data_IF_103497696134
#
_entry.id   IF_103497696134
#
_cell.length_a   1.000
_cell.length_b   1.000
_cell.length_c   1.000
_cell.angle_alpha   90.00
_cell.angle_beta   90.00
_cell.angle_gamma   90.00
#
_symmetry.space_group_name_H-M   'P 1'
#
loop_
_entity.id
_entity.type
_entity.pdbx_description
1 polymer ?
#
# COMPACT_ATOMS: atom_id res chain seq x y z
N UNK A 1 48.75 -18.14 30.88
CA UNK A 1 47.60 -17.58 30.72
C UNK A 1 46.91 -16.49 30.43
N UNK A 2 46.44 -16.00 29.33
CA UNK A 2 46.15 -14.25 29.21
C UNK A 2 45.01 -14.66 28.63
N UNK A 3 43.56 -13.83 29.65
CA UNK A 3 42.54 -13.52 29.23
C UNK A 3 42.29 -12.50 27.72
N UNK A 4 41.66 -12.80 27.33
CA UNK A 4 41.35 -11.85 25.90
C UNK A 4 39.90 -10.82 26.31
N UNK A 5 40.05 -10.00 26.00
CA UNK A 5 39.03 -8.84 26.52
C UNK A 5 38.02 -9.03 25.10
N UNK A 6 36.79 -9.24 25.67
CA UNK A 6 35.43 -9.52 24.88
C UNK A 6 34.91 -8.51 24.88
N UNK A 7 35.58 -7.63 23.26
CA UNK A 7 34.99 -6.36 23.35
C UNK A 7 33.15 -6.55 22.76
N UNK A 8 32.81 -5.85 23.28
CA UNK A 8 31.28 -5.91 22.82
C UNK A 8 31.26 -4.64 21.76
N UNK A 9 30.79 -5.74 20.67
CA UNK A 9 30.55 -4.02 19.43
C UNK A 9 29.19 -4.65 18.93
N UNK A 10 28.55 -4.01 19.63
CA UNK A 10 26.73 -3.76 18.58
C UNK A 10 26.22 -2.63 19.38
N UNK A 11 26.93 -1.53 19.57
CA UNK A 11 25.68 -0.21 20.37
C UNK A 11 24.99 -0.24 19.21
N UNK A 12 23.70 0.25 18.89
CA UNK A 12 22.94 0.25 17.54
C UNK A 12 22.42 1.79 17.83
N UNK A 13 22.95 2.19 16.13
CA UNK A 13 23.56 3.28 15.86
C UNK A 13 22.32 4.19 16.61
N UNK A 14 22.52 5.22 17.57
CA UNK A 14 21.86 6.37 17.74
C UNK A 14 21.24 7.28 16.73
N UNK A 15 22.18 7.23 15.46
CA UNK A 15 21.78 8.64 14.71
C UNK A 15 20.85 7.96 13.73
N UNK A 16 20.45 6.37 13.94
CA UNK A 16 18.97 6.12 12.49
C UNK A 16 17.54 6.40 13.19
N UNK A 17 17.51 6.37 14.81
CA UNK A 17 16.82 7.09 15.43
C UNK A 17 16.20 8.27 15.57
N UNK A 18 17.46 9.52 15.38
CA UNK A 18 17.29 10.65 15.63
C UNK A 18 16.79 11.11 14.24
N UNK A 19 17.50 10.64 12.98
CA UNK A 19 16.93 10.66 11.39
C UNK A 19 15.65 10.70 11.38
N UNK A 20 15.16 9.05 11.61
CA UNK A 20 13.46 9.17 11.46
C UNK A 20 12.50 9.81 12.00
N UNK A 21 12.95 10.20 13.39
CA UNK A 21 11.81 11.07 14.32
C UNK A 21 12.06 12.55 13.65
N UNK A 22 12.99 13.24 13.22
CA UNK A 22 12.94 14.26 12.39
C UNK A 22 12.50 13.91 11.11
N UNK A 23 12.62 13.33 10.05
CA UNK A 23 11.81 13.31 9.03
C UNK A 23 10.60 12.52 9.51
N UNK A 24 9.53 12.12 10.32
CA UNK A 24 8.25 12.19 10.97
C UNK A 24 7.80 13.64 11.40
N UNK A 25 8.44 14.18 11.61
CA UNK A 25 8.37 15.90 12.30
C UNK A 25 8.17 16.58 11.22
N UNK A 26 9.08 16.25 9.93
CA UNK A 26 8.92 17.20 8.92
C UNK A 26 8.26 16.96 7.72
N UNK A 27 7.31 15.77 7.49
CA UNK A 27 6.21 15.28 7.47
C UNK A 27 4.74 15.92 8.10
N UNK A 28 4.98 15.98 9.71
CA UNK A 28 3.70 16.35 10.39
C UNK A 28 3.91 18.15 9.71
N UNK A 29 4.86 18.88 9.82
CA UNK A 29 5.02 20.20 9.71
C UNK A 29 4.41 20.30 8.13
N UNK A 30 4.94 19.77 7.22
CA UNK A 30 4.50 19.93 6.01
C UNK A 30 3.09 19.81 5.51
N UNK A 31 2.46 18.79 6.40
CA UNK A 31 1.07 18.51 6.83
C UNK A 31 -0.14 19.69 7.12
N UNK A 32 0.55 20.69 7.46
CA UNK A 32 -0.06 21.64 8.61
C UNK A 32 -0.04 22.86 7.73
N UNK A 33 0.03 23.40 6.15
CA UNK A 33 -0.09 24.20 5.15
C UNK A 33 -1.28 24.22 4.99
N UNK A 34 -2.10 24.38 5.34
CA UNK A 34 -3.74 24.65 5.09
C UNK A 34 -3.77 26.38 4.08
N UNK A 35 -4.39 26.24 3.26
CA UNK A 35 -4.29 27.36 2.49
C UNK A 35 -4.80 28.57 2.82
N UNK A 36 -4.49 29.52 3.51
CA UNK A 36 -5.29 30.65 3.95
C UNK A 36 -6.23 31.24 3.21
N UNK A 37 -7.48 31.44 3.67
CA UNK A 37 -8.55 31.83 3.25
C UNK A 37 -8.43 33.21 3.10
N UNK A 38 -8.97 33.72 1.73
CA UNK A 38 -9.19 34.70 1.77
C UNK A 38 -10.25 35.53 0.63
N UNK A 39 -10.28 36.85 0.39
CA UNK A 39 -11.88 37.36 0.32
C UNK A 39 -10.72 38.06 -1.53
N UNK A 40 -11.77 37.70 -2.38
CA UNK A 40 -11.58 38.55 -3.73
C UNK A 40 -12.72 39.10 -4.23
N UNK A 41 -13.10 40.66 -4.57
CA UNK A 41 -13.77 41.08 -5.13
C UNK A 41 -13.25 41.89 -6.54
N UNK A 42 -14.26 41.29 -7.29
CA UNK A 42 -14.31 42.00 -8.91
C UNK A 42 -15.47 42.69 -8.89
N UNK A 43 -15.96 43.84 -8.35
CA UNK A 43 -17.02 44.71 -8.74
C UNK A 43 -16.73 45.71 -9.91
N UNK A 44 -16.97 45.47 -11.21
CA UNK A 44 -16.85 46.11 -12.17
C UNK A 44 -17.59 47.59 -12.03
N UNK A 45 -18.33 47.70 -11.41
CA UNK A 45 -19.56 48.76 -11.17
C UNK A 45 -19.10 49.83 -9.70
N UNK A 46 -18.18 49.47 -8.98
CA UNK A 46 -17.88 49.83 -8.03
C UNK A 46 -19.19 50.13 -6.82
N UNK A 47 -20.27 49.54 -7.19
CA UNK A 47 -21.70 49.26 -6.26
C UNK A 47 -21.93 48.38 -5.47
N UNK A 48 -20.91 48.07 -4.90
CA UNK A 48 -20.15 47.36 -3.69
C UNK A 48 -19.92 47.50 -2.33
N UNK A 49 -20.83 47.91 -1.30
CA UNK A 49 -19.95 47.78 0.11
C UNK A 49 -18.78 46.64 0.38
N UNK A 50 -17.42 47.35 0.67
CA UNK A 50 -16.28 46.00 0.23
C UNK A 50 -16.59 45.53 2.16
N UNK A 51 -16.58 46.51 2.79
CA UNK A 51 -16.48 46.46 4.64
C UNK A 51 -17.60 45.44 4.49
N UNK A 52 -18.79 45.88 4.19
CA UNK A 52 -19.83 44.75 4.85
C UNK A 52 -19.50 43.38 3.86
N UNK A 53 -19.37 43.23 2.90
CA UNK A 53 -18.91 42.16 2.19
C UNK A 53 -17.72 41.50 2.69
N UNK A 54 -16.78 42.17 3.18
CA UNK A 54 -15.57 41.44 4.02
C UNK A 54 -16.16 40.78 5.49
N UNK A 55 -16.98 41.88 6.17
CA UNK A 55 -17.28 41.34 7.41
C UNK A 55 -18.03 39.68 7.52
N UNK A 56 -19.15 39.72 6.32
CA UNK A 56 -20.00 38.35 6.22
C UNK A 56 -19.08 37.52 5.67
N UNK A 57 -18.26 37.15 4.67
CA UNK A 57 -16.98 36.65 4.64
C UNK A 57 -16.00 36.26 5.11
N UNK A 58 -15.63 36.87 6.38
CA UNK A 58 -14.93 36.73 7.51
C UNK A 58 -15.23 34.95 8.21
N UNK A 59 -16.32 34.55 8.51
CA UNK A 59 -16.45 33.32 8.73
C UNK A 59 -15.94 32.24 7.78
N UNK A 60 -16.64 32.14 6.41
CA UNK A 60 -15.96 31.17 5.43
C UNK A 60 -14.52 31.61 5.45
N UNK A 61 -13.80 32.73 5.53
CA UNK A 61 -12.62 32.72 4.97
C UNK A 61 -11.81 32.49 5.92
N UNK A 62 -12.25 32.16 7.31
CA UNK A 62 -11.62 31.91 8.55
C UNK A 62 -11.84 29.77 8.93
N UNK A 63 -12.53 29.50 8.12
CA UNK A 63 -12.72 28.17 7.21
C UNK A 63 -11.87 27.65 6.22
N UNK A 64 -11.16 28.77 6.13
CA UNK A 64 -9.98 28.28 5.05
C UNK A 64 -10.60 28.60 3.39
N UNK A 65 -12.15 28.93 3.31
CA UNK A 65 -12.18 29.09 1.94
C UNK A 65 -11.89 30.23 1.27
N UNK A 66 -11.37 30.33 0.04
CA UNK A 66 -11.36 31.25 -0.88
C UNK A 66 -12.10 31.62 -1.48
N UNK A 67 -13.20 32.83 -1.45
CA UNK A 67 -14.34 33.27 -1.54
C UNK A 67 -13.84 34.47 -2.30
N UNK A 68 -14.49 34.14 -3.64
CA UNK A 68 -14.45 35.07 -4.93
C UNK A 68 -16.00 35.42 -5.33
N UNK A 69 -16.11 36.75 -4.78
CA UNK A 69 -17.71 37.41 -5.47
C UNK A 69 -16.92 38.55 -6.68
N UNK A 70 -18.05 38.19 -7.55
CA UNK A 70 -17.85 38.58 -9.52
C UNK A 70 -18.98 39.28 -9.57
N UNK A 71 -19.02 40.76 -9.82
CA UNK A 71 -20.57 41.31 -10.37
C UNK A 71 -19.44 42.22 -11.46
N UNK A 72 -20.41 42.12 -12.72
CA UNK A 72 -20.23 42.63 -14.05
C UNK A 72 -21.03 43.43 -14.59
N UNK A 73 -21.05 44.41 -15.48
CA UNK A 73 -22.26 44.76 -16.00
C UNK A 73 -22.76 44.01 -17.11
N UNK A 74 -21.85 43.39 -18.03
CA UNK A 74 -22.17 42.48 -18.72
C UNK A 74 -21.44 41.19 -19.14
N UNK A 75 -22.18 40.42 -19.11
CA UNK A 75 -21.58 38.51 -18.90
C UNK A 75 -22.52 37.60 -19.92
N UNK A 76 -22.72 36.60 -19.83
CA UNK A 76 -23.35 35.46 -20.01
C UNK A 76 -24.26 34.65 -19.08
N UNK A 77 -25.11 33.93 -19.94
CA UNK A 77 -26.23 33.04 -18.89
C UNK A 77 -25.48 31.46 -18.61
N UNK A 78 -24.67 31.27 -19.48
CA UNK A 78 -23.64 30.37 -19.83
C UNK A 78 -23.08 29.69 -18.61
N UNK A 79 -22.26 30.62 -17.90
CA UNK A 79 -21.25 30.59 -17.21
C UNK A 79 -19.59 30.60 -17.67
N UNK A 80 -19.94 30.72 -18.85
CA UNK A 80 -18.69 31.17 -20.05
C UNK A 80 -17.38 32.20 -19.10
N UNK A 81 -18.48 33.30 -18.86
CA UNK A 81 -17.87 34.41 -18.05
C UNK A 81 -17.43 34.38 -16.91
N UNK A 82 -18.01 33.24 -16.17
CA UNK A 82 -17.73 32.97 -14.58
C UNK A 82 -16.62 32.09 -15.00
N UNK A 83 -16.23 31.28 -15.72
CA UNK A 83 -15.17 30.40 -15.99
C UNK A 83 -13.69 30.96 -16.48
N UNK A 84 -14.26 32.08 -17.64
CA UNK A 84 -12.93 32.62 -17.47
C UNK A 84 -12.36 34.15 -16.39
N UNK A 85 -13.43 34.35 -15.57
CA UNK A 85 -12.84 34.97 -14.83
C UNK A 85 -12.32 34.56 -13.49
N UNK A 86 -12.91 33.25 -12.90
CA UNK A 86 -11.83 32.69 -12.17
C UNK A 86 -10.81 31.83 -13.00
N UNK A 87 -10.42 31.54 -14.26
CA UNK A 87 -9.34 31.28 -14.42
C UNK A 87 -7.98 33.01 -14.19
N UNK A 88 -9.23 33.83 -14.60
CA UNK A 88 -7.93 35.61 -14.84
C UNK A 88 -7.74 35.44 -12.88
N UNK A 89 -8.56 35.18 -12.44
CA UNK A 89 -8.08 34.84 -10.91
C UNK A 89 -7.20 34.05 -10.41
N UNK A 90 -6.50 32.80 -11.03
CA UNK A 90 -6.45 31.85 -10.90
C UNK A 90 -6.87 30.73 -9.69
N UNK A 91 -8.37 30.59 -9.58
CA UNK A 91 -9.11 29.95 -9.34
C UNK A 91 -9.58 28.96 -9.74
N UNK A 92 -8.93 28.20 -10.86
CA UNK A 92 -9.38 27.34 -12.34
C UNK A 92 -8.24 26.24 -11.42
N UNK A 93 -8.36 25.22 -12.02
CA UNK A 93 -7.32 23.85 -11.76
C UNK A 93 -7.77 22.91 -13.43
N UNK A 94 -7.32 23.35 -14.18
CA UNK A 94 -8.18 23.14 -15.58
C UNK A 94 -9.35 23.19 -15.68
N UNK A 95 -10.38 22.70 -16.50
CA UNK A 95 -11.51 22.98 -16.11
C UNK A 95 -12.34 22.95 -14.79
N UNK A 96 -12.14 22.53 -13.83
CA UNK A 96 -12.59 22.70 -12.00
C UNK A 96 -11.97 23.84 -11.12
N UNK A 97 -13.09 23.97 -10.53
CA UNK A 97 -12.76 24.99 -9.74
C UNK A 97 -12.00 24.79 -8.27
N UNK A 98 -10.45 25.88 -8.09
CA UNK A 98 -10.04 25.09 -7.33
C UNK A 98 -10.67 24.48 -6.41
N UNK A 99 -10.18 23.60 -5.48
CA UNK A 99 -10.81 23.14 -4.38
C UNK A 99 -11.37 23.56 -3.01
N UNK A 100 -10.11 24.49 -2.98
CA UNK A 100 -10.66 25.44 -1.22
C UNK A 100 -11.90 27.00 -2.31
N UNK A 101 -12.07 26.68 -3.40
CA UNK A 101 -12.84 28.00 -3.92
C UNK A 101 -14.16 28.38 -3.95
N UNK A 102 -15.03 29.13 -3.12
CA UNK A 102 -16.51 28.94 -3.32
C UNK A 102 -16.49 30.41 -3.77
N UNK A 103 -17.34 30.68 -4.92
CA UNK A 103 -17.75 31.76 -6.38
C UNK A 103 -19.05 32.04 -6.24
N UNK A 104 -19.01 33.39 -5.98
CA UNK A 104 -20.84 33.91 -6.60
C UNK A 104 -20.39 35.04 -7.46
N UNK A 105 -21.34 34.78 -9.04
CA UNK A 105 -21.49 35.63 -9.99
C UNK A 105 -22.21 36.30 -9.62
N UNK A 106 -22.47 37.91 -10.52
CA UNK A 106 -23.68 38.36 -10.72
C UNK A 106 -23.40 39.26 -12.31
N UNK A 107 -24.23 38.43 -13.26
CA UNK A 107 -24.28 39.58 -14.31
C UNK A 107 -25.47 40.50 -14.45
N UNK A 108 -25.31 41.57 -14.53
CA UNK A 108 -26.55 42.42 -14.83
C UNK A 108 -26.99 42.36 -16.13
N UNK A 109 -26.41 42.53 -17.50
CA UNK A 109 -27.24 41.60 -18.78
C UNK A 109 -26.17 40.85 -19.30
N UNK A 110 -26.75 39.52 -19.16
CA UNK A 110 -28.19 39.08 -19.04
C UNK A 110 -28.39 39.19 -17.05
N UNK A 111 -29.41 39.42 -16.44
CA UNK A 111 -30.02 39.34 -15.13
C UNK A 111 -29.73 37.90 -14.57
N UNK A 112 -28.25 37.45 -14.47
CA UNK A 112 -28.16 36.09 -14.08
C UNK A 112 -26.87 36.13 -12.92
N UNK A 113 -27.31 34.94 -12.40
CA UNK A 113 -26.58 34.45 -10.82
C UNK A 113 -26.32 33.15 -10.76
N UNK A 114 -25.12 32.95 -10.16
CA UNK A 114 -24.51 31.40 -10.45
C UNK A 114 -23.39 31.47 -9.15
N UNK A 115 -24.07 30.21 -8.19
CA UNK A 115 -23.09 30.00 -7.34
C UNK A 115 -22.24 28.79 -7.62
N UNK A 116 -20.93 28.59 -7.54
CA UNK A 116 -20.09 27.65 -7.85
C UNK A 116 -19.54 27.09 -6.61
N UNK A 117 -18.65 26.15 -5.84
CA UNK A 117 -18.01 25.59 -5.10
C UNK A 117 -17.40 24.88 -5.29
N UNK A 118 -15.60 24.67 -5.46
CA UNK A 118 -14.93 23.63 -5.83
C UNK A 118 -14.96 22.43 -4.75
N UNK A 119 -14.12 21.48 -4.90
CA UNK A 119 -14.35 19.72 -4.48
C UNK A 119 -13.97 19.65 -2.61
N UNK A 120 -13.27 20.28 -2.25
CA UNK A 120 -13.63 20.70 -0.76
C UNK A 120 -14.60 20.84 -0.24
N UNK A 121 -15.26 22.03 -0.63
CA UNK A 121 -16.57 22.39 -0.16
C UNK A 121 -17.76 21.88 -0.74
N UNK A 122 -17.96 20.76 -1.89
CA UNK A 122 -19.09 20.36 -2.55
C UNK A 122 -19.73 18.82 -1.88
N UNK A 123 -19.50 18.70 -0.76
CA UNK A 123 -19.88 17.72 0.12
C UNK A 123 -20.48 18.67 1.40
N UNK A 124 -20.32 19.57 1.47
CA UNK A 124 -21.30 20.55 2.46
C UNK A 124 -22.01 21.66 1.58
N UNK A 125 -21.90 21.97 0.50
CA UNK A 125 -22.42 22.77 -0.09
C UNK A 125 -22.16 22.29 -1.59
N UNK A 126 -23.17 21.26 -1.94
CA UNK A 126 -23.43 20.09 -3.13
C UNK A 126 -24.63 21.27 -4.07
N UNK A 127 -24.07 21.45 -5.15
CA UNK A 127 -25.17 21.87 -6.57
C UNK A 127 -26.32 22.44 -5.86
N UNK A 128 -27.92 21.12 -5.48
CA UNK A 128 -28.96 21.50 -4.78
C UNK A 128 -28.89 22.77 -3.29
N UNK A 129 -28.18 22.70 -2.74
CA UNK A 129 -27.97 23.54 -1.98
C UNK A 129 -27.61 25.19 -2.31
N UNK A 130 -26.80 24.45 -3.26
CA UNK A 130 -26.00 26.21 -3.77
C UNK A 130 -27.14 27.35 -4.96
N UNK A 131 -28.47 25.99 -4.98
CA UNK A 131 -29.17 26.40 -5.74
C UNK A 131 -30.54 26.93 -5.25
N UNK A 132 -30.42 26.24 -3.51
CA UNK A 132 -31.45 27.32 -2.94
C UNK A 132 -31.21 28.26 -2.13
N UNK A 133 -29.67 28.37 -1.49
CA UNK A 133 -29.54 29.34 -1.34
C UNK A 133 -29.76 30.57 -2.20
N UNK A 134 -29.31 30.58 -3.22
CA UNK A 134 -29.21 31.34 -4.42
C UNK A 134 -30.90 31.83 -4.76
N UNK A 135 -31.95 31.13 -4.46
CA UNK A 135 -33.53 31.39 -4.80
C UNK A 135 -33.98 32.11 -3.82
N UNK A 136 -33.20 31.61 -2.23
CA UNK A 136 -34.18 32.19 -1.43
C UNK A 136 -33.45 33.57 -0.98
N UNK A 137 -32.50 33.93 -1.34
CA UNK A 137 -31.34 34.97 -0.40
C UNK A 137 -30.74 35.42 -1.85
N UNK A 138 -29.95 35.17 -2.18
CA UNK A 138 -29.27 35.71 -3.28
C UNK A 138 -30.62 36.52 -4.48
N UNK A 139 -31.44 35.93 -5.30
CA UNK A 139 -32.25 36.15 -5.98
C UNK A 139 -33.08 37.86 -5.71
N UNK A 140 -34.25 36.95 -4.47
CA UNK A 140 -35.16 37.78 -3.79
C UNK A 140 -34.26 39.28 -3.48
N UNK A 141 -33.05 39.86 -3.43
CA UNK A 141 -32.37 40.84 -2.74
C UNK A 141 -31.67 41.40 -4.19
N UNK A 142 -31.31 40.78 -5.35
CA UNK A 142 -31.12 41.47 -6.58
C UNK A 142 -32.24 41.87 -7.26
N UNK A 143 -33.39 41.35 -6.87
CA UNK A 143 -34.07 42.38 -7.44
C UNK A 143 -34.96 43.38 -6.74
N UNK A 144 -34.94 43.27 -5.70
CA UNK A 144 -35.34 44.52 -5.64
C UNK A 144 -33.84 45.74 -5.06
N UNK A 145 -33.00 45.33 -5.95
CA UNK A 145 -31.49 46.00 -6.37
C UNK A 145 -30.39 46.39 -5.12
N UNK A 146 -31.04 45.32 -4.04
CA UNK A 146 -29.92 45.72 -2.71
C UNK A 146 -28.53 44.72 -2.75
N UNK A 147 -28.41 45.15 -4.07
CA UNK A 147 -26.66 43.88 -4.23
C UNK A 147 -25.66 43.49 -3.24
N UNK A 148 -25.69 44.84 -2.31
CA UNK A 148 -24.44 44.56 -1.49
C UNK A 148 -25.63 43.66 -0.21
N UNK A 149 -26.46 43.77 -0.18
CA UNK A 149 -27.17 42.78 1.12
C UNK A 149 -27.60 41.54 0.79
N UNK A 150 -27.89 41.67 -1.17
CA UNK A 150 -27.83 39.88 -1.71
C UNK A 150 -26.49 39.55 -1.47
N UNK A 151 -25.38 39.78 -1.67
CA UNK A 151 -23.74 39.00 -1.40
C UNK A 151 -23.73 38.55 0.08
N UNK A 152 -23.94 39.73 0.91
CA UNK A 152 -23.38 39.46 2.55
C UNK A 152 -24.56 38.38 2.97
N UNK A 153 -25.78 38.54 2.38
CA UNK A 153 -26.78 37.78 3.15
C UNK A 153 -26.70 35.75 2.58
N UNK A 154 -26.34 36.18 1.61
CA UNK A 154 -25.82 35.02 0.79
C UNK A 154 -24.58 34.44 1.18
N UNK A 155 -23.60 34.89 1.72
CA UNK A 155 -22.32 34.62 2.29
C UNK A 155 -22.65 34.35 3.92
N UNK A 156 -23.34 34.84 4.30
CA UNK A 156 -24.46 33.78 5.89
C UNK A 156 -25.00 33.28 5.78
N UNK A 157 -25.46 32.98 4.65
CA UNK A 157 -26.33 31.54 4.59
C UNK A 157 -25.47 30.74 4.18
N UNK A 158 -24.33 30.93 3.15
CA UNK A 158 -23.21 29.39 2.81
C UNK A 158 -22.39 29.50 4.26
N UNK A 159 -22.26 30.18 5.18
CA UNK A 159 -21.54 29.89 6.71
C UNK A 159 -22.58 29.13 7.54
N UNK A 160 -23.57 29.22 7.49
CA UNK A 160 -24.90 28.51 8.52
C UNK A 160 -24.87 27.37 7.90
N UNK A 161 -24.78 27.00 6.64
CA UNK A 161 -24.97 25.58 6.00
C UNK A 161 -23.68 24.94 6.23
N UNK A 162 -22.65 25.48 6.03
CA UNK A 162 -21.30 24.94 6.72
C UNK A 162 -21.06 24.50 8.39
N UNK A 163 -22.19 25.19 8.85
CA UNK A 163 -21.98 25.22 10.32
C UNK A 163 -22.66 23.67 10.41
N UNK A 164 -23.88 23.51 9.72
CA UNK A 164 -24.86 22.74 9.92
C UNK A 164 -24.31 21.05 9.95
N UNK A 165 -23.66 21.00 9.27
CA UNK A 165 -23.15 19.58 8.60
C UNK A 165 -22.39 19.44 10.00
N UNK A 166 -22.54 18.22 10.23
CA UNK A 166 -20.75 17.19 11.07
C UNK A 166 -19.71 17.46 10.19
N UNK A 167 -18.77 17.97 11.13
CA UNK A 167 -17.60 18.16 9.85
C UNK A 167 -16.86 16.65 10.03
N UNK A 168 -17.03 15.53 8.65
CA UNK A 168 -16.67 14.50 8.52
C UNK A 168 -15.39 14.62 7.90
N UNK A 169 -14.87 15.78 7.13
CA UNK A 169 -13.31 16.30 6.56
C UNK A 169 -12.45 15.96 7.60
N UNK A 170 -12.77 16.90 8.66
CA UNK A 170 -11.99 16.51 10.20
C UNK A 170 -11.36 15.50 10.75
N UNK A 171 -12.65 14.32 10.54
CA UNK A 171 -12.51 13.12 10.90
C UNK A 171 -11.46 12.09 10.14
N UNK A 172 -11.93 12.54 8.69
CA UNK A 172 -10.41 11.63 7.97
C UNK A 172 -9.03 12.06 8.06
N UNK A 173 -8.97 13.64 7.88
CA UNK A 173 -7.50 14.06 8.40
C UNK A 173 -6.85 13.41 9.61
N UNK A 174 -7.50 13.72 10.78
CA UNK A 174 -7.07 12.70 12.04
C UNK A 174 -6.70 11.46 11.86
N UNK A 175 -7.88 10.40 11.55
CA UNK A 175 -7.36 9.36 11.45
C UNK A 175 -5.92 8.95 10.64
N UNK A 176 -5.50 9.73 9.58
CA UNK A 176 -4.59 9.85 9.02
C UNK A 176 -3.44 9.77 9.50
N UNK A 177 -3.34 10.60 10.23
CA UNK A 177 -2.51 11.49 11.42
C UNK A 177 -2.53 10.54 12.66
N UNK A 178 -3.52 9.99 13.35
CA UNK A 178 -3.75 8.77 14.45
C UNK A 178 -2.72 7.47 13.48
N UNK A 179 -3.73 7.25 12.42
CA UNK A 179 -2.39 6.27 11.81
C UNK A 179 -0.99 6.00 11.25
N UNK A 180 -0.63 7.48 10.89
CA UNK A 180 0.91 7.78 11.12
C UNK A 180 1.81 7.85 12.50
N UNK A 181 1.12 8.33 13.47
CA UNK A 181 1.59 8.51 15.04
C UNK A 181 1.65 7.37 15.45
N UNK A 182 0.58 6.13 15.09
CA UNK A 182 0.79 4.92 15.48
C UNK A 182 2.17 4.14 14.82
N UNK A 183 1.85 4.16 13.60
CA UNK A 183 2.86 3.57 13.00
C UNK A 183 4.70 3.63 13.41
N UNK A 184 4.36 5.08 13.73
CA UNK A 184 5.51 5.28 13.98
C UNK A 184 5.72 5.34 15.25
N UNK A 185 4.94 4.90 16.00
CA UNK A 185 5.27 4.63 17.82
C UNK A 185 5.48 2.92 17.80
N UNK A 186 4.58 2.60 17.03
CA UNK A 186 5.14 1.11 16.59
C UNK A 186 6.52 0.37 16.38
N UNK A 187 7.12 1.11 15.44
CA UNK A 187 8.15 1.49 14.75
C UNK A 187 9.82 1.30 15.43
N UNK A 188 9.14 2.78 16.51
CA UNK A 188 9.63 3.49 17.37
C UNK A 188 9.84 1.90 18.73
N UNK A 189 9.00 1.55 19.16
CA UNK A 189 8.65 0.15 19.73
C UNK A 189 9.48 -0.74 19.25
N UNK A 190 9.39 -1.24 17.83
CA UNK A 190 9.81 -2.24 17.62
C UNK A 190 11.68 -2.17 17.38
N UNK A 191 12.01 -1.36 17.22
CA UNK A 191 13.85 -0.90 17.21
C UNK A 191 14.31 -0.77 18.72
N UNK A 192 13.28 -0.53 19.86
CA UNK A 192 13.79 -0.65 20.89
C UNK A 192 14.41 -1.98 21.52
N UNK A 193 15.47 -1.49 22.07
CA UNK A 193 15.45 -2.52 23.56
C UNK A 193 14.49 -3.70 24.30
N UNK A 194 13.82 -2.79 24.28
CA UNK A 194 12.15 -2.94 25.33
C UNK A 194 11.40 -3.84 24.00
N UNK A 195 11.33 -3.33 22.79
CA UNK A 195 10.71 -4.03 21.46
C UNK A 195 11.64 -5.75 21.60
N UNK A 196 12.56 -5.83 21.82
CA UNK A 196 13.34 -6.80 21.75
C UNK A 196 12.84 -7.98 23.10
N UNK A 197 12.98 -7.34 24.11
CA UNK A 197 11.84 -8.21 25.23
C UNK A 197 10.49 -8.34 25.19
N UNK A 198 9.66 -7.37 24.81
CA UNK A 198 8.67 -7.45 24.39
C UNK A 198 8.20 -8.94 23.40
N UNK A 199 9.00 -8.91 22.33
CA UNK A 199 9.14 -10.03 20.98
C UNK A 199 9.33 -10.77 21.92
N UNK A 200 10.38 -11.63 22.79
CA UNK A 200 10.70 -12.57 23.41
C UNK A 200 9.95 -13.02 24.69
N UNK A 201 8.88 -12.12 25.08
CA UNK A 201 7.92 -12.11 25.89
C UNK A 201 6.67 -12.63 25.28
N UNK A 202 6.51 -12.21 23.83
CA UNK A 202 5.58 -12.22 23.33
C UNK A 202 5.69 -14.02 22.73
N UNK A 203 6.66 -14.27 22.15
CA UNK A 203 7.50 -15.38 21.90
C UNK A 203 6.71 -16.74 22.59
N UNK A 204 7.05 -15.97 24.17
CA UNK A 204 6.24 -17.30 24.91
C UNK A 204 5.23 -17.29 25.77
N UNK A 205 4.20 -16.10 24.81
CA UNK A 205 2.78 -15.94 24.96
C UNK A 205 2.06 -17.17 24.66
N UNK A 206 1.18 -17.40 25.10
CA UNK A 206 -0.24 -18.16 24.48
C UNK A 206 -0.41 -17.70 22.92
N UNK A 207 -0.68 -16.30 23.15
CA UNK A 207 -1.48 -15.81 21.99
C UNK A 207 -0.55 -16.18 20.47
N UNK A 208 1.36 -15.98 20.92
CA UNK A 208 1.73 -16.24 19.93
C UNK A 208 2.05 -17.67 19.21
N UNK A 209 1.12 -17.99 20.10
CA UNK A 209 0.77 -20.09 19.57
C UNK A 209 -0.27 -19.41 18.38
N UNK A 210 -1.19 -19.07 18.59
CA UNK A 210 -2.34 -18.62 18.11
C UNK A 210 -2.27 -18.10 16.77
N UNK A 211 -1.76 -16.86 16.98
CA UNK A 211 -1.08 -15.85 15.53
C UNK A 211 -0.20 -16.84 14.75
N UNK A 212 0.73 -17.59 15.38
CA UNK A 212 1.65 -18.28 13.87
C UNK A 212 0.68 -19.70 13.65
N UNK A 213 -0.32 -20.40 14.42
CA UNK A 213 -1.38 -21.18 14.09
C UNK A 213 -2.07 -20.34 12.96
N UNK A 214 -2.67 -19.30 13.21
CA UNK A 214 -3.35 -18.46 12.01
C UNK A 214 -2.74 -18.20 11.04
N UNK A 215 -1.05 -17.95 11.09
CA UNK A 215 -0.36 -17.61 9.87
C UNK A 215 -0.09 -18.52 9.09
N UNK A 216 0.03 -19.93 9.83
CA UNK A 216 0.13 -21.19 9.13
C UNK A 216 -1.32 -21.57 8.04
N UNK A 217 -2.26 -20.95 8.34
CA UNK A 217 -3.18 -21.48 7.64
C UNK A 217 -3.47 -20.25 6.38
N UNK A 218 -2.68 -19.24 5.93
CA UNK A 218 -2.59 -17.85 5.30
C UNK A 218 -1.44 -18.23 3.99
N UNK A 219 -2.18 -17.99 3.03
CA UNK A 219 -1.23 -18.76 1.34
C UNK A 219 0.10 -17.99 1.70
N UNK A 220 0.35 -16.99 2.14
CA UNK A 220 1.85 -16.73 2.53
C UNK A 220 2.69 -17.61 3.22
N UNK A 221 1.81 -17.87 4.33
CA UNK A 221 2.52 -18.37 5.54
C UNK A 221 2.55 -20.17 4.79
N UNK A 222 2.12 -20.36 3.89
CA UNK A 222 2.30 -22.17 3.24
C UNK A 222 3.07 -22.09 2.33
N UNK A 223 3.58 -21.20 1.65
CA UNK A 223 4.31 -20.87 0.73
C UNK A 223 5.75 -20.79 1.43
N UNK A 224 5.99 -20.23 2.82
CA UNK A 224 7.22 -20.07 3.64
C UNK A 224 7.36 -21.55 4.25
N UNK A 225 6.12 -21.98 4.83
CA UNK A 225 6.66 -23.44 5.65
C UNK A 225 7.01 -24.51 3.60
N UNK A 226 6.33 -24.56 2.62
CA UNK A 226 6.80 -25.66 1.98
C UNK A 226 8.40 -25.00 1.41
N UNK A 227 8.93 -23.61 1.33
CA UNK A 227 10.36 -23.64 1.21
C UNK A 227 11.11 -24.10 2.54
N UNK A 228 10.65 -24.14 3.46
CA UNK A 228 11.71 -24.68 4.81
C UNK A 228 11.46 -25.98 4.90
N UNK A 229 10.49 -26.52 3.97
CA UNK A 229 10.21 -28.07 3.73
C UNK A 229 11.17 -28.42 2.74
N UNK A 230 11.64 -28.17 1.85
CA UNK A 230 12.35 -28.14 0.20
C UNK A 230 13.49 -27.81 1.45
N UNK A 231 14.29 -27.22 1.80
CA UNK A 231 15.54 -27.07 2.70
C UNK A 231 16.00 -28.26 3.32
N UNK A 232 14.54 -28.66 4.19
CA UNK A 232 14.91 -29.18 5.30
C UNK A 232 15.35 -30.59 4.63
N UNK A 233 14.35 -30.92 3.77
CA UNK A 233 14.65 -32.45 2.81
C UNK A 233 15.76 -32.43 2.09
N UNK A 234 15.86 -31.58 1.33
CA UNK A 234 18.15 -31.47 0.61
C UNK A 234 18.46 -31.39 1.64
N UNK A 235 18.97 -31.13 2.64
CA UNK A 235 19.76 -31.26 3.90
C UNK A 235 19.78 -32.96 4.27
N UNK A 236 18.44 -33.29 4.47
CA UNK A 236 17.95 -34.75 4.95
C UNK A 236 18.91 -35.52 3.94
N UNK A 237 18.62 -35.56 2.59
CA UNK A 237 19.44 -36.13 1.72
C UNK A 237 20.63 -36.12 1.32
N UNK A 238 21.09 -34.84 1.53
CA UNK A 238 22.82 -34.60 1.76
C UNK A 238 23.22 -35.97 2.71
N UNK A 239 22.94 -35.19 3.88
CA UNK A 239 23.37 -35.99 5.17
C UNK A 239 22.75 -38.04 5.14
N UNK A 240 21.61 -38.25 4.17
CA UNK A 240 21.55 -39.67 4.36
C UNK A 240 22.41 -40.52 2.81
N UNK A 241 22.68 -39.43 2.15
CA UNK A 241 23.71 -39.86 1.20
C UNK A 241 24.79 -40.02 1.52
N UNK A 242 25.05 -38.97 3.07
CA UNK A 242 26.90 -39.39 3.36
C UNK A 242 27.20 -40.05 4.07
N UNK A 243 26.13 -40.48 5.21
CA UNK A 243 26.15 -41.75 5.86
C UNK A 243 26.06 -43.34 5.00
N UNK A 244 24.91 -42.93 3.77
CA UNK A 244 25.53 -44.62 3.10
C UNK A 244 26.53 -44.62 2.47
N UNK A 245 27.12 -43.44 1.98
CA UNK A 245 28.66 -44.07 1.23
C UNK A 245 29.43 -44.25 2.36
N UNK A 246 29.11 -43.84 3.81
CA UNK A 246 30.64 -44.71 4.85
C UNK A 246 29.92 -45.59 5.43
N UNK A 247 28.63 -46.23 5.29
CA UNK A 247 28.17 -47.61 5.64
C UNK A 247 28.75 -48.27 4.82
N UNK A 248 28.76 -47.96 3.05
CA UNK A 248 29.23 -48.95 2.46
C UNK A 248 30.41 -49.20 2.17
N UNK A 249 31.42 -48.05 2.72
CA UNK A 249 32.76 -48.25 2.72
C UNK A 249 33.41 -48.93 3.83
N UNK A 250 32.41 -48.91 4.77
CA UNK A 250 32.65 -49.74 6.16
C UNK A 250 32.35 -51.09 5.74
N UNK A 251 31.39 -51.79 5.18
CA UNK A 251 30.99 -53.07 4.82
C UNK A 251 32.22 -53.65 3.83
N UNK A 252 32.78 -53.03 2.56
CA UNK A 252 33.63 -53.28 2.40
C UNK A 252 35.04 -53.37 2.52
N UNK A 253 35.31 -53.14 3.54
CA UNK A 253 36.90 -53.31 4.71
C UNK A 253 37.00 -54.74 5.47
N UNK A 254 35.98 -55.73 4.98
CA UNK A 254 36.07 -56.74 5.98
C UNK A 254 35.84 -56.60 6.78
N UNK A 255 35.48 -55.84 7.72
CA UNK A 255 35.34 -55.95 9.19
C UNK A 255 33.67 -56.10 9.61
N UNK A 256 33.66 -57.42 9.04
CA UNK A 256 32.22 -57.91 9.32
C UNK A 256 31.08 -57.88 10.45
N UNK A 257 32.17 -58.35 11.69
CA UNK A 257 31.85 -57.85 12.77
C UNK A 257 31.75 -56.63 13.66
N UNK A 258 32.19 -55.67 12.89
CA UNK A 258 31.81 -54.30 13.41
C UNK A 258 30.61 -53.53 12.74
N UNK A 259 30.95 -53.69 11.26
CA UNK A 259 29.72 -53.03 10.42
C UNK A 259 28.37 -53.72 10.34
N UNK A 260 28.42 -54.55 11.45
CA UNK A 260 26.81 -55.44 11.37
C UNK A 260 26.33 -54.04 11.65
N UNK A 261 26.60 -53.65 13.31
CA UNK A 261 25.13 -52.54 13.59
C UNK A 261 24.96 -51.34 13.25
N UNK A 262 26.03 -50.89 12.63
CA UNK A 262 25.74 -50.01 11.56
C UNK A 262 25.10 -49.82 10.80
N UNK A 263 25.04 -51.06 10.05
CA UNK A 263 24.67 -51.37 8.89
C UNK A 263 22.57 -51.16 9.24
N UNK A 264 22.67 -52.16 10.57
CA UNK A 264 21.55 -52.54 11.44
C UNK A 264 20.44 -50.34 11.00
N UNK A 265 21.25 -50.19 12.35
CA UNK A 265 21.17 -48.85 12.35
C UNK A 265 20.98 -48.06 11.71
N UNK A 266 21.33 -47.94 10.29
CA UNK A 266 21.08 -47.36 8.82
C UNK A 266 19.46 -47.75 8.60
N UNK A 267 19.40 -49.20 8.85
CA UNK A 267 18.19 -49.39 8.10
C UNK A 267 16.43 -49.49 9.15
N UNK A 268 17.21 -48.91 10.52
CA UNK A 268 16.52 -48.24 11.67
C UNK A 268 16.16 -47.05 10.97
N UNK A 269 16.94 -46.01 10.73
CA UNK A 269 16.31 -44.70 10.46
C UNK A 269 16.23 -44.56 9.06
N UNK A 270 16.34 -45.76 8.20
CA UNK A 270 15.75 -45.39 6.88
C UNK A 270 14.04 -45.90 6.99
N UNK A 271 13.80 -46.71 7.87
CA UNK A 271 12.53 -47.18 8.61
C UNK A 271 11.69 -46.13 9.05
N UNK A 272 12.28 -45.24 9.71
CA UNK A 272 11.79 -44.06 10.55
C UNK A 272 11.74 -42.69 9.86
N UNK A 273 12.76 -43.05 8.77
CA UNK A 273 12.30 -41.52 8.23
C UNK A 273 10.99 -41.90 7.64
N UNK A 274 10.71 -43.26 6.71
CA UNK A 274 9.17 -43.49 5.75
C UNK A 274 8.12 -42.95 6.66
N UNK A 275 8.30 -43.66 8.18
CA UNK A 275 7.15 -43.60 9.55
C UNK A 275 7.14 -42.22 9.35
N UNK A 276 8.02 -41.19 9.83
CA UNK A 276 7.66 -39.80 9.56
C UNK A 276 7.40 -39.05 8.45
N UNK A 277 7.46 -39.12 7.34
CA UNK A 277 6.92 -38.71 6.08
C UNK A 277 5.40 -39.13 6.21
N UNK A 278 4.98 -39.84 6.44
CA UNK A 278 3.45 -40.90 6.20
C UNK A 278 2.34 -40.21 7.31
N UNK A 279 3.25 -40.04 8.77
CA UNK A 279 2.30 -39.98 10.03
C UNK A 279 2.42 -38.50 10.37
N UNK A 280 3.36 -37.73 10.05
CA UNK A 280 3.26 -36.38 10.50
C UNK A 280 3.27 -35.01 9.61
N UNK A 281 2.38 -34.13 9.67
CA UNK A 281 2.18 -33.08 8.51
C UNK A 281 2.48 -31.67 9.21
N UNK A 282 2.77 -31.17 8.17
CA UNK A 282 2.87 -29.51 8.76
C UNK A 282 4.24 -29.13 9.39
N UNK A 283 4.69 -28.65 10.38
CA UNK A 283 5.37 -27.92 11.29
C UNK A 283 5.89 -29.17 11.96
N UNK A 284 5.13 -30.28 12.29
CA UNK A 284 5.94 -30.91 13.35
C UNK A 284 6.59 -32.15 12.07
N UNK A 285 6.79 -32.20 10.85
CA UNK A 285 7.08 -32.71 9.58
C UNK A 285 8.54 -32.09 9.57
N UNK A 286 8.56 -31.01 9.96
CA UNK A 286 9.73 -30.08 9.96
C UNK A 286 10.91 -30.25 10.84
N UNK A 287 10.19 -30.38 12.03
CA UNK A 287 11.14 -30.90 13.71
C UNK A 287 11.23 -32.37 13.43
N UNK A 288 10.86 -33.29 13.37
CA UNK A 288 11.13 -34.79 12.81
C UNK A 288 11.93 -34.62 11.93
N UNK A 289 11.92 -34.08 10.52
CA UNK A 289 12.89 -34.48 9.33
C UNK A 289 14.46 -33.77 9.64
N UNK A 290 13.99 -32.81 10.79
CA UNK A 290 15.66 -31.99 11.48
C UNK A 290 15.92 -33.19 11.96
N UNK A 291 15.88 -33.36 13.23
CA UNK A 291 15.89 -34.98 13.41
C UNK A 291 16.67 -35.78 12.96
N UNK A 292 15.96 -36.18 12.17
CA UNK A 292 16.35 -37.26 11.18
C UNK A 292 17.71 -37.19 10.60
N UNK A 293 17.66 -36.07 9.85
CA UNK A 293 19.08 -35.27 9.24
C UNK A 293 20.21 -35.07 10.71
N UNK A 294 19.94 -35.05 11.43
CA UNK A 294 20.82 -35.14 12.36
C UNK A 294 21.67 -36.45 13.17
N UNK A 295 20.58 -37.38 13.11
CA UNK A 295 20.65 -39.15 13.43
C UNK A 295 21.55 -39.09 11.99
N UNK A 296 21.03 -39.29 10.65
CA UNK A 296 22.16 -39.63 9.47
C UNK A 296 23.25 -38.95 9.72
N UNK A 297 23.68 -37.70 10.03
CA UNK A 297 24.90 -36.93 10.46
C UNK A 297 25.57 -37.43 11.64
N UNK A 298 25.31 -37.95 12.33
CA UNK A 298 25.64 -38.37 13.78
C UNK A 298 26.41 -40.27 13.29
N UNK A 299 25.19 -40.60 12.06
CA UNK A 299 25.35 -42.09 11.92
C UNK A 299 27.11 -41.93 11.01
N UNK A 300 26.88 -41.20 9.70
CA UNK A 300 27.95 -41.05 9.25
C UNK A 300 29.05 -40.88 9.77
N UNK A 301 29.16 -40.08 11.02
CA UNK A 301 30.36 -39.76 11.71
C UNK A 301 30.84 -40.90 12.34
N UNK A 302 29.83 -41.30 12.91
CA UNK A 302 30.34 -43.06 13.49
C UNK A 302 30.88 -44.00 12.22
N UNK A 303 30.54 -43.90 11.29
CA UNK A 303 31.20 -44.82 10.62
C UNK A 303 32.31 -44.49 10.04
N UNK A 304 32.48 -43.00 9.75
CA UNK A 304 34.06 -42.33 9.26
C UNK A 304 34.77 -42.80 9.87
N UNK A 305 34.89 -42.64 11.32
CA UNK A 305 35.31 -42.96 12.56
C UNK A 305 36.27 -44.54 12.61
N UNK A 306 35.08 -45.34 12.01
CA UNK A 306 35.98 -47.04 12.02
C UNK A 306 36.21 -47.03 10.73
N UNK A 307 36.51 -46.56 9.57
CA UNK A 307 36.69 -46.29 8.51
C UNK A 307 37.46 -44.91 7.77
N UNK A 308 38.75 -44.90 8.34
CA UNK A 308 39.09 -43.50 8.21
C UNK A 308 40.14 -43.04 6.84
N UNK A 309 39.85 -44.24 5.98
CA UNK A 309 40.40 -44.46 4.54
C UNK A 309 38.65 -43.48 3.80
N UNK A 310 38.73 -42.52 3.62
CA UNK A 310 37.94 -41.61 2.81
C UNK A 310 37.48 -42.58 1.35
N UNK A 311 35.96 -42.86 1.38
CA UNK A 311 35.34 -43.48 0.22
C UNK A 311 35.89 -42.68 -0.99
N UNK A 312 36.90 -43.40 -2.14
CA UNK A 312 37.45 -42.61 -3.00
C UNK A 312 36.05 -42.63 -4.35
N UNK A 313 35.47 -41.50 -4.43
CA UNK A 313 34.98 -41.35 -5.23
C UNK A 313 34.78 -41.86 -6.44
N UNK A 314 34.29 -43.53 -6.13
CA UNK A 314 34.57 -43.89 -7.87
C UNK A 314 33.72 -43.31 -9.02
N UNK A 315 34.51 -42.80 -9.76
CA UNK A 315 33.90 -42.04 -10.91
C UNK A 315 32.74 -42.16 -11.55
N UNK A 316 31.72 -41.78 -11.11
CA UNK A 316 30.60 -42.74 -11.36
C UNK A 316 30.99 -42.77 -13.31
N UNK A 317 31.10 -44.28 -13.45
CA UNK A 317 30.83 -44.96 -14.49
C UNK A 317 29.78 -44.05 -16.02
N UNK A 318 30.37 -42.93 -16.51
CA UNK A 318 29.31 -41.84 -16.81
C UNK A 318 29.36 -42.97 -18.09
N UNK A 319 27.67 -43.78 -18.07
CA UNK A 319 26.92 -44.35 -19.20
C UNK A 319 26.71 -43.41 -20.57
N UNK A 320 27.68 -43.70 -21.06
CA UNK A 320 27.47 -42.56 -22.21
C UNK A 320 26.30 -43.60 -23.04
N UNK A 321 24.72 -43.28 -22.83
CA UNK A 321 23.90 -44.13 -23.97
C UNK A 321 24.31 -43.00 -25.34
N UNK A 322 25.28 -43.51 -26.44
CA UNK A 322 24.87 -43.07 -27.32
C UNK A 322 24.19 -44.13 -28.30
N UNK A 323 22.49 -43.59 -28.65
CA UNK A 323 21.78 -44.00 -29.37
C UNK A 323 21.94 -42.98 -30.48
N UNK A 324 22.52 -43.40 -31.62
CA UNK A 324 22.61 -42.70 -32.91
C UNK A 324 21.76 -43.49 -33.73
N UNK A 325 20.47 -42.24 -34.05
CA UNK A 325 19.57 -42.63 -35.07
C UNK A 325 19.68 -42.01 -35.85
N UNK A 326 20.27 -41.97 -36.62
CA UNK A 326 20.15 -40.76 -38.02
C UNK A 326 19.90 -42.45 -39.40
N UNK A 327 19.44 -41.99 -40.46
CA UNK A 327 18.45 -41.48 -40.80
C UNK A 327 17.52 -41.69 -41.86
N UNK A 328 16.57 -41.10 -42.43
CA UNK A 328 16.16 -41.44 -43.32
C UNK A 328 15.32 -40.08 -44.00
N UNK A 329 16.01 -39.03 -44.92
CA UNK A 329 16.08 -38.74 -46.07
C UNK A 329 14.60 -39.04 -46.86
N UNK A 330 13.50 -37.81 -47.20
CA UNK A 330 13.73 -36.98 -48.33
C UNK A 330 12.26 -36.19 -48.71
N UNK A 331 12.31 -35.05 -49.22
CA UNK A 331 11.91 -34.50 -50.12
C UNK A 331 10.42 -33.88 -49.28
N UNK A 332 10.44 -32.65 -49.61
CA UNK A 332 9.20 -31.57 -50.10
C UNK A 332 9.21 -30.38 -49.50
N UNK A 333 9.44 -29.40 -49.33
CA UNK A 333 9.23 -28.27 -50.45
C UNK A 333 7.99 -27.34 -50.98
N UNK A 334 8.00 -26.24 -50.93
CA UNK A 334 7.07 -25.00 -51.32
C UNK A 334 6.11 -24.56 -50.32
N UNK A 335 6.11 -23.46 -50.10
CA UNK A 335 4.30 -22.80 -49.93
C UNK A 335 4.59 -22.09 -48.89
N UNK A 336 4.79 -21.02 -48.48
CA UNK A 336 3.84 -19.80 -48.75
C UNK A 336 3.00 -19.84 -48.23
N UNK A 337 2.62 -18.28 -47.73
CA UNK A 337 1.71 -17.59 -46.93
C UNK A 337 1.09 -17.61 -45.19
N UNK A 338 1.92 -16.36 -45.02
CA UNK A 338 1.22 -16.17 -44.08
C UNK A 338 -0.56 -15.58 -44.40
N UNK A 339 -0.99 -15.36 -43.47
CA UNK A 339 -1.80 -14.17 -42.19
C UNK A 339 -2.00 -15.02 -41.19
N UNK A 340 -2.39 -13.77 -40.22
CA UNK A 340 -3.13 -12.78 -40.28
C UNK A 340 -3.23 -12.29 -38.23
N UNK A 341 -3.02 -10.49 -38.50
CA UNK A 341 -3.35 -9.86 -37.42
C UNK A 341 -4.55 -10.64 -36.70
N UNK A 342 -4.32 -10.67 -35.20
CA UNK A 342 -5.00 -10.72 -34.12
C UNK A 342 -4.96 -9.51 -33.45
N UNK A 343 -5.90 -8.73 -34.58
CA UNK A 343 -6.59 -7.24 -33.51
C UNK A 343 -6.96 -7.44 -32.76
N UNK A 344 -6.32 -7.77 -31.34
CA UNK A 344 -7.65 -7.36 -29.97
C UNK A 344 -8.14 -6.18 -30.01
N UNK A 345 -9.60 -6.47 -30.29
CA UNK A 345 -10.78 -5.29 -30.35
C UNK A 345 -10.51 -4.98 -28.50
N UNK A 346 -10.74 -3.83 -28.05
CA UNK A 346 -10.90 -3.94 -26.67
C UNK A 346 -12.07 -2.85 -26.96
N UNK A 347 -13.12 -3.01 -27.37
CA UNK A 347 -14.22 -2.14 -27.17
C UNK A 347 -15.29 -2.80 -26.64
N UNK A 348 -15.68 -2.78 -25.22
CA UNK A 348 -17.14 -2.36 -25.01
C UNK A 348 -17.12 -2.28 -23.32
N UNK A 349 -16.97 -1.72 -22.51
CA UNK A 349 -17.97 -1.24 -21.48
C UNK A 349 -17.56 -0.56 -20.35
N UNK A 350 -18.65 0.95 -20.70
CA UNK A 350 -18.57 1.55 -19.67
C UNK A 350 -17.90 3.26 -19.66
N UNK A 351 -18.39 3.80 -20.54
CA UNK A 351 -18.38 5.63 -20.37
C UNK A 351 -19.23 5.57 -19.51
N UNK A 352 -19.17 6.07 -18.15
CA UNK A 352 -19.72 6.69 -17.03
C UNK A 352 -20.03 7.75 -17.45
N UNK A 353 -21.35 8.02 -17.95
CA UNK A 353 -21.52 9.34 -18.52
C UNK A 353 -21.91 10.48 -17.22
N UNK A 354 -20.35 10.92 -17.24
CA UNK A 354 -20.37 12.47 -15.92
C UNK A 354 -21.01 13.05 -16.21
N UNK A 355 -22.60 13.17 -16.29
CA UNK A 355 -23.40 14.14 -16.94
C UNK A 355 -22.56 15.62 -16.21
N UNK A 356 -22.34 15.86 -17.35
CA UNK A 356 -22.21 17.88 -17.08
C UNK A 356 -22.81 18.27 -16.03
N UNK A 357 -22.98 18.82 -14.90
CA UNK A 357 -24.12 19.41 -14.42
C UNK A 357 -24.60 20.36 -15.35
N UNK A 358 -26.04 20.46 -15.85
CA UNK A 358 -26.91 21.37 -16.03
C UNK A 358 -26.17 22.53 -15.46
N UNK A 359 -25.70 23.99 -16.09
CA UNK A 359 -25.73 25.36 -15.76
C UNK A 359 -27.11 25.10 -15.46
N UNK A 360 -27.45 25.35 -14.44
CA UNK A 360 -28.96 25.53 -13.61
C UNK A 360 -28.72 27.28 -13.30
N UNK A 361 -28.28 27.92 -13.89
CA UNK A 361 -27.91 28.63 -14.38
C UNK A 361 -29.36 30.27 -14.43
N UNK A 362 -30.31 30.64 -13.28
CA UNK A 362 -31.54 30.96 -14.35
C UNK A 362 -31.73 32.67 -14.02
N UNK A 363 -32.29 33.41 -15.16
CA UNK A 363 -32.75 35.28 -14.75
C UNK A 363 -33.21 34.84 -13.54
N UNK A 364 -32.94 36.00 -13.04
CA UNK A 364 -33.90 36.26 -11.35
C UNK A 364 -34.43 37.49 -12.40
#
# INVERSE_FOLDING_TARGET
>A
MRVAPLHCLACPNAHSARLAIALILLVLLASCGGAAGRLLISDAQATLDQARIEAAAAPLVRRGAVVAVITVAQGDDQGVDLRQRLADLGLLEGDAIAPAAIALYISIAPRYSELRAGSRWSAALPAAALREIRLASLNPALRADQRTAAVADTLLALDTRLGQQPALGAQIESWVVYAVCGAGILLALWLSPIGARLAMLWKRSPLAKVAQWLWDRTPPGQRSLKGQLAAVELRLQDRATFARGWCQAARSTNLRAVGEPIVQRLKLLDLERTRVTQTVRGRRLLVGLAQLAESYAQLGRDAERLCPQRPTKQPAKRTRSSTSDAATETARDQGRVAPSDGTVDWDAGGAADQGSPSSDGGPW
#
